data_IF_957586795703
#
_entry.id   IF_957586795703
#
_cell.length_a   1.000
_cell.length_b   1.000
_cell.length_c   1.000
_cell.angle_alpha   90.00
_cell.angle_beta   90.00
_cell.angle_gamma   90.00
#
_symmetry.space_group_name_H-M   'P 1'
#
loop_
_entity.id
_entity.type
_entity.pdbx_description
1 polymer ?
#
# COMPACT_ATOMS: atom_id res chain seq x y z
N UNK A 1 -13.38 -19.66 -6.63
CA UNK A 1 -15.05 -20.06 -7.52
C UNK A 1 -15.21 -19.78 -9.27
N UNK A 2 -14.18 -18.90 -10.02
CA UNK A 2 -13.99 -17.92 -10.69
C UNK A 2 -12.58 -19.04 -11.67
N UNK A 3 -11.77 -19.43 -10.64
CA UNK A 3 -11.06 -20.05 -11.13
C UNK A 3 -10.74 -21.55 -11.74
N UNK A 4 -11.75 -22.02 -10.59
CA UNK A 4 -12.80 -23.24 -10.94
C UNK A 4 -13.45 -23.32 -12.19
N UNK A 5 -14.17 -22.51 -12.12
CA UNK A 5 -14.91 -22.49 -13.74
C UNK A 5 -14.10 -22.50 -14.94
N UNK A 6 -12.66 -21.32 -14.88
CA UNK A 6 -11.71 -22.01 -16.10
C UNK A 6 -11.21 -22.79 -16.10
N UNK A 7 -11.10 -24.17 -15.38
CA UNK A 7 -10.76 -25.17 -15.26
C UNK A 7 -11.70 -26.52 -16.02
N UNK A 8 -13.08 -25.93 -15.87
CA UNK A 8 -13.91 -26.57 -16.11
C UNK A 8 -14.63 -25.87 -17.60
N UNK A 9 -13.56 -24.78 -18.18
CA UNK A 9 -14.38 -24.34 -19.83
C UNK A 9 -14.31 -25.31 -20.71
N UNK A 10 -14.14 -26.25 -20.91
CA UNK A 10 -13.96 -27.02 -21.71
C UNK A 10 -15.38 -28.44 -21.98
N UNK A 11 -15.32 -28.90 -20.34
CA UNK A 11 -16.44 -29.49 -19.55
C UNK A 11 -17.67 -28.46 -19.66
N UNK A 12 -18.00 -27.55 -19.55
CA UNK A 12 -18.91 -26.29 -19.47
C UNK A 12 -19.81 -26.40 -21.18
N UNK A 13 -18.39 -25.98 -21.81
CA UNK A 13 -18.65 -26.28 -23.60
C UNK A 13 -19.08 -27.49 -23.89
N UNK A 14 -18.83 -28.28 -23.45
CA UNK A 14 -19.04 -30.03 -23.84
C UNK A 14 -20.32 -29.95 -23.23
N UNK A 15 -20.53 -29.82 -22.31
CA UNK A 15 -21.91 -29.54 -21.70
C UNK A 15 -22.93 -29.02 -22.91
N UNK A 16 -22.64 -28.38 -22.77
CA UNK A 16 -23.71 -26.85 -23.77
C UNK A 16 -23.53 -27.54 -25.39
N UNK A 17 -22.81 -28.27 -25.68
CA UNK A 17 -22.79 -28.70 -27.36
C UNK A 17 -23.90 -29.82 -27.24
N UNK A 18 -23.65 -30.57 -26.01
CA UNK A 18 -24.49 -32.08 -25.72
C UNK A 18 -26.06 -32.17 -25.27
N UNK A 19 -26.22 -30.94 -25.54
CA UNK A 19 -27.74 -30.23 -24.56
C UNK A 19 -28.71 -30.85 -25.33
N UNK A 20 -28.79 -31.17 -26.91
CA UNK A 20 -29.47 -32.02 -27.17
C UNK A 20 -29.85 -33.29 -27.08
N UNK A 21 -28.30 -34.26 -26.71
CA UNK A 21 -28.74 -35.53 -26.43
C UNK A 21 -29.19 -35.65 -25.31
N UNK A 22 -29.07 -34.65 -24.36
CA UNK A 22 -29.16 -34.92 -22.57
C UNK A 22 -30.69 -35.06 -22.51
N UNK A 23 -31.56 -35.43 -23.04
CA UNK A 23 -32.90 -35.98 -22.17
C UNK A 23 -33.31 -34.91 -21.93
N UNK A 24 -33.51 -33.72 -21.61
CA UNK A 24 -33.82 -32.36 -21.21
C UNK A 24 -34.85 -32.29 -21.50
N UNK A 25 -36.01 -31.70 -20.35
CA UNK A 25 -37.68 -30.49 -20.79
C UNK A 25 -37.32 -29.62 -21.68
N UNK A 26 -37.96 -29.03 -22.40
CA UNK A 26 -38.30 -27.67 -23.51
C UNK A 26 -37.54 -26.43 -22.02
N UNK A 27 -38.31 -26.53 -21.34
CA UNK A 27 -37.82 -25.22 -20.12
C UNK A 27 -36.62 -25.65 -19.57
N UNK A 28 -35.71 -26.60 -19.42
CA UNK A 28 -34.62 -26.52 -18.78
C UNK A 28 -33.74 -26.64 -20.10
N UNK A 29 -33.55 -26.77 -21.00
CA UNK A 29 -32.99 -26.52 -22.27
C UNK A 29 -32.97 -24.79 -22.72
N UNK A 30 -34.29 -24.08 -22.64
CA UNK A 30 -34.22 -22.83 -22.65
C UNK A 30 -33.30 -22.17 -21.28
N UNK A 31 -33.32 -22.36 -20.29
CA UNK A 31 -32.63 -22.13 -19.04
C UNK A 31 -30.91 -22.42 -19.68
N UNK A 32 -31.09 -23.94 -19.77
CA UNK A 32 -29.46 -23.94 -20.36
C UNK A 32 -28.72 -23.39 -21.07
N UNK A 33 -29.67 -22.55 -22.40
CA UNK A 33 -29.07 -21.90 -23.60
C UNK A 33 -28.85 -20.67 -22.61
N UNK A 34 -29.95 -19.54 -22.03
CA UNK A 34 -29.89 -18.66 -21.44
C UNK A 34 -28.80 -18.62 -20.26
N UNK A 35 -27.72 -19.41 -19.84
CA UNK A 35 -26.66 -19.82 -19.17
C UNK A 35 -25.34 -19.50 -20.21
N UNK A 36 -25.87 -20.02 -21.32
CA UNK A 36 -24.58 -20.21 -21.87
C UNK A 36 -23.53 -19.10 -22.33
N UNK A 37 -22.62 -19.50 -21.93
CA UNK A 37 -21.23 -17.98 -22.76
C UNK A 37 -20.65 -17.98 -23.71
N UNK A 38 -20.98 -17.24 -24.32
CA UNK A 38 -20.48 -17.32 -25.86
C UNK A 38 -18.66 -17.05 -25.68
N UNK A 39 -17.49 -17.55 -26.48
CA UNK A 39 -16.41 -16.96 -26.41
C UNK A 39 -15.95 -16.13 -26.04
N UNK A 40 -16.31 -14.81 -26.53
CA UNK A 40 -15.70 -13.28 -25.94
C UNK A 40 -16.24 -13.45 -24.92
N UNK A 41 -17.37 -13.80 -24.23
CA UNK A 41 -17.48 -13.62 -22.72
C UNK A 41 -16.84 -14.73 -21.86
N UNK A 42 -16.41 -15.69 -22.54
CA UNK A 42 -14.97 -16.18 -22.01
C UNK A 42 -13.97 -15.66 -21.50
N UNK A 43 -13.58 -15.00 -22.63
CA UNK A 43 -12.24 -14.39 -23.03
C UNK A 43 -12.27 -13.30 -21.94
N UNK A 44 -13.45 -12.33 -21.76
CA UNK A 44 -13.96 -11.35 -20.74
C UNK A 44 -13.36 -11.45 -19.40
N UNK A 45 -14.21 -13.21 -19.16
CA UNK A 45 -13.74 -13.91 -18.21
C UNK A 45 -12.61 -13.63 -17.26
N UNK A 46 -12.14 -14.45 -18.00
CA UNK A 46 -10.01 -14.68 -18.70
C UNK A 46 -9.59 -13.26 -17.56
N UNK A 47 -9.45 -11.89 -18.24
CA UNK A 47 -9.03 -10.78 -18.59
C UNK A 47 -10.05 -10.19 -17.02
N UNK A 48 -10.94 -10.49 -16.64
CA UNK A 48 -11.36 -10.36 -15.33
C UNK A 48 -10.65 -10.91 -14.29
N UNK A 49 -10.54 -12.09 -13.92
CA UNK A 49 -9.81 -13.06 -13.51
C UNK A 49 -8.70 -12.45 -13.40
N UNK A 50 -7.57 -12.45 -14.23
CA UNK A 50 -5.70 -11.81 -14.29
C UNK A 50 -6.16 -10.35 -13.95
N UNK A 51 -7.25 -9.85 -13.59
CA UNK A 51 -7.04 -8.26 -12.95
C UNK A 51 -7.26 -8.60 -11.47
N UNK A 52 -8.11 -9.59 -10.94
CA UNK A 52 -8.18 -9.82 -9.70
C UNK A 52 -7.35 -10.53 -9.03
N UNK A 53 -7.02 -11.56 -9.82
CA UNK A 53 -5.82 -12.44 -8.83
C UNK A 53 -4.89 -11.55 -7.64
N UNK A 54 -4.38 -10.22 -8.18
CA UNK A 54 -3.68 -9.54 -7.57
C UNK A 54 -4.28 -9.02 -5.90
N UNK A 55 -5.34 -8.99 -6.26
CA UNK A 55 -6.04 -8.15 -5.16
C UNK A 55 -6.86 -9.41 -4.50
N UNK A 56 -6.53 -10.59 -4.56
CA UNK A 56 -7.29 -11.77 -4.06
C UNK A 56 -5.77 -12.17 -2.94
N UNK A 57 -4.45 -11.95 -3.58
CA UNK A 57 -3.19 -12.42 -2.91
C UNK A 57 -2.92 -11.82 -1.69
N UNK A 58 -3.17 -10.05 -2.33
CA UNK A 58 -3.08 -9.35 -1.51
C UNK A 58 -4.20 -8.89 0.12
N UNK A 59 -5.28 -9.47 -0.62
CA UNK A 59 -6.33 -9.64 0.80
C UNK A 59 -6.27 -10.98 1.66
N UNK A 60 -5.54 -11.77 0.88
CA UNK A 60 -4.72 -12.83 1.98
C UNK A 60 -3.93 -12.72 3.12
N UNK A 61 -3.46 -11.83 2.19
CA UNK A 61 -1.93 -11.28 2.89
C UNK A 61 -2.08 -10.47 4.27
N UNK A 62 -3.20 -9.59 3.99
CA UNK A 62 -3.74 -8.43 4.98
C UNK A 62 -4.54 -9.12 5.85
N UNK A 63 -5.29 -10.12 5.48
CA UNK A 63 -6.29 -10.82 6.56
C UNK A 63 -5.47 -12.03 7.03
N UNK A 64 -4.35 -12.05 7.05
CA UNK A 64 -3.58 -13.12 7.65
C UNK A 64 -3.77 -12.50 9.56
N UNK A 65 -3.72 -13.34 10.28
CA UNK A 65 -3.61 -13.10 12.23
C UNK A 65 -2.93 -13.34 12.43
N UNK A 66 -1.23 -14.12 11.64
CA UNK A 66 -0.59 -14.99 12.43
C UNK A 66 0.39 -14.00 12.77
N UNK A 67 0.41 -12.71 12.48
CA UNK A 67 1.76 -11.79 12.44
C UNK A 67 0.95 -10.15 12.03
N UNK A 68 1.34 -9.46 12.59
CA UNK A 68 0.90 -7.94 11.72
C UNK A 68 0.67 -7.80 10.85
N UNK A 69 -0.34 -7.11 9.82
CA UNK A 69 -0.04 -7.21 8.38
C UNK A 69 -0.23 -5.95 8.16
N UNK A 70 -0.66 -4.84 9.31
CA UNK A 70 -0.64 -3.65 9.11
C UNK A 70 0.49 -2.50 8.40
N UNK A 71 2.04 -2.71 8.78
CA UNK A 71 2.88 -2.27 8.16
C UNK A 71 3.55 -2.49 6.61
N UNK A 72 2.87 -3.83 6.67
CA UNK A 72 3.15 -3.97 5.01
C UNK A 72 1.90 -3.92 4.52
N UNK A 73 0.62 -3.09 4.98
CA UNK A 73 -0.79 -2.29 4.23
C UNK A 73 -0.25 -1.62 3.11
N UNK A 74 0.67 -0.82 3.29
CA UNK A 74 1.28 0.53 2.17
C UNK A 74 2.14 -0.04 1.42
N UNK A 75 2.56 -0.95 1.34
CA UNK A 75 3.60 -1.37 0.43
C UNK A 75 2.81 -2.15 -0.66
N UNK A 76 1.81 -3.09 -0.15
CA UNK A 76 0.49 -3.78 -1.01
C UNK A 76 -0.16 -2.85 -1.80
N UNK A 77 -0.83 -1.92 -1.12
CA UNK A 77 -1.33 -0.71 -1.92
C UNK A 77 -1.18 0.00 -2.86
N UNK A 78 0.36 0.18 -2.77
CA UNK A 78 1.12 0.64 -3.92
C UNK A 78 1.35 0.12 -4.71
N UNK A 79 1.88 -0.79 -4.09
CA UNK A 79 2.15 -2.76 -5.35
C UNK A 79 1.04 -2.45 -6.40
N UNK A 80 -0.66 -2.91 -5.71
CA UNK A 80 -1.79 -2.82 -6.59
C UNK A 80 -1.83 -1.52 -7.18
N UNK A 81 -1.82 -0.13 -6.75
CA UNK A 81 -1.59 0.99 -7.33
C UNK A 81 -0.77 0.95 -8.77
N UNK A 82 0.40 0.55 -8.75
CA UNK A 82 1.45 0.62 -9.79
C UNK A 82 0.71 -0.89 -11.01
N UNK A 83 0.02 -2.03 -10.10
CA UNK A 83 -0.53 -2.82 -11.14
C UNK A 83 -1.47 -2.56 -12.20
N UNK A 84 -2.21 -1.71 -11.48
CA UNK A 84 -3.37 -1.05 -12.06
C UNK A 84 -2.57 -0.26 -13.08
N UNK A 85 -2.08 0.24 -13.01
CA UNK A 85 -1.36 1.74 -13.77
C UNK A 85 -0.29 1.24 -14.85
N UNK A 86 0.34 -0.04 -14.75
CA UNK A 86 0.97 -0.48 -15.88
C UNK A 86 0.16 -1.23 -17.03
N UNK A 87 0.84 -0.55 -18.12
CA UNK A 87 0.17 -0.49 -19.52
C UNK A 87 0.71 -2.41 -19.82
N UNK A 88 -0.43 -2.85 -20.77
CA UNK A 88 -0.75 -3.98 -21.21
C UNK A 88 -0.37 -3.84 -22.62
N UNK A 89 -0.29 -5.19 -23.42
CA UNK A 89 -0.46 -5.10 -25.09
C UNK A 89 -2.16 -5.31 -24.94
N UNK A 90 -2.98 -5.54 -24.09
CA UNK A 90 -4.11 -5.87 -24.20
C UNK A 90 -4.80 -4.37 -24.07
N UNK A 91 -5.79 -3.60 -25.32
CA UNK A 91 -6.26 -2.30 -24.63
C UNK A 91 -7.81 -2.62 -24.13
N UNK A 92 -8.26 -3.93 -24.39
CA UNK A 92 -9.32 -4.05 -23.31
C UNK A 92 -8.83 -4.37 -21.87
N UNK A 93 -7.86 -4.83 -21.62
CA UNK A 93 -7.17 -5.19 -20.50
C UNK A 93 -7.37 -4.22 -19.86
N UNK A 94 -6.84 -2.68 -20.44
CA UNK A 94 -6.15 -1.66 -20.17
C UNK A 94 -7.14 -0.77 -19.70
N UNK A 95 -8.49 -0.79 -20.45
CA UNK A 95 -9.49 -0.24 -20.02
C UNK A 95 -10.43 -0.68 -18.67
N UNK A 96 -10.13 -1.82 -18.69
CA UNK A 96 -10.71 -2.65 -17.40
C UNK A 96 -10.11 -2.31 -16.27
N UNK A 97 -8.67 -2.30 -15.92
CA UNK A 97 -7.51 -1.72 -15.05
C UNK A 97 -7.90 -0.60 -14.92
N UNK A 98 -8.38 0.28 -15.93
CA UNK A 98 -8.70 1.50 -15.93
C UNK A 98 -10.02 2.00 -14.82
N UNK A 99 -10.86 1.20 -15.17
CA UNK A 99 -12.16 1.62 -14.49
C UNK A 99 -11.78 1.03 -12.70
N UNK A 100 -11.02 -0.39 -13.13
CA UNK A 100 -11.01 -0.83 -11.43
C UNK A 100 -9.76 0.34 -10.93
N UNK A 101 -9.01 0.97 -11.14
CA UNK A 101 -8.26 1.99 -10.85
C UNK A 101 -8.66 2.79 -10.23
N UNK A 102 -9.86 3.42 -10.82
CA UNK A 102 -10.37 4.73 -10.77
C UNK A 102 -11.18 4.57 -9.10
N UNK A 103 -11.59 3.45 -9.31
CA UNK A 103 -12.74 3.11 -8.21
C UNK A 103 -11.62 2.65 -6.53
N UNK A 104 -10.62 1.53 -7.06
CA UNK A 104 -9.39 1.63 -5.93
C UNK A 104 -9.29 3.28 -5.50
N UNK A 105 -8.82 3.87 -6.44
CA UNK A 105 -7.97 5.42 -5.99
C UNK A 105 -8.90 5.47 -4.68
N UNK A 106 -10.68 6.27 -5.30
CA UNK A 106 -12.10 6.58 -4.31
C UNK A 106 -11.84 5.77 -3.32
N UNK A 107 -11.76 4.41 -3.30
CA UNK A 107 -11.77 3.67 -1.70
C UNK A 107 -10.62 4.07 -0.90
N UNK A 108 -9.52 3.75 -1.57
CA UNK A 108 -8.27 3.64 -1.14
C UNK A 108 -7.79 5.36 -0.41
N UNK A 109 -7.86 6.14 -0.85
CA UNK A 109 -6.96 7.56 -1.13
C UNK A 109 -8.11 8.46 -0.83
N UNK A 110 -9.42 7.94 -1.03
CA UNK A 110 -10.75 8.90 -0.50
C UNK A 110 -10.83 9.47 0.68
N UNK A 111 -10.42 8.49 1.87
CA UNK A 111 -10.58 8.39 2.79
C UNK A 111 -9.22 9.10 3.51
N UNK A 112 -9.06 10.10 3.16
CA UNK A 112 -7.61 10.85 3.72
C UNK A 112 -7.19 9.93 5.10
N UNK A 113 -7.95 10.17 6.36
CA UNK A 113 -7.55 9.21 8.02
C UNK A 113 -7.36 8.30 7.50
N UNK A 114 -8.01 6.88 7.35
CA UNK A 114 -7.49 5.73 6.69
C UNK A 114 -6.01 5.19 6.13
N UNK A 115 -6.00 6.33 4.85
CA UNK A 115 -4.85 6.47 3.98
C UNK A 115 -3.58 6.37 5.27
N UNK A 116 -3.59 7.60 5.61
CA UNK A 116 -2.67 8.63 6.53
C UNK A 116 -2.56 7.55 7.35
N UNK A 117 -3.30 6.54 8.37
CA UNK A 117 -3.21 5.57 9.16
C UNK A 117 -1.73 4.38 8.71
N UNK A 118 -2.29 4.38 7.31
CA UNK A 118 -1.29 3.01 6.59
C UNK A 118 -0.05 3.94 6.33
N UNK A 119 0.03 4.85 6.16
CA UNK A 119 1.48 5.72 5.98
C UNK A 119 2.50 5.46 7.23
N UNK A 120 1.52 6.13 8.19
CA UNK A 120 2.60 6.28 10.01
C UNK A 120 2.63 4.90 10.38
N UNK A 121 1.95 3.48 10.15
CA UNK A 121 2.37 2.53 10.44
C UNK A 121 3.67 2.12 9.95
N UNK A 122 3.08 2.27 7.88
CA UNK A 122 4.38 2.16 7.28
C UNK A 122 5.84 2.70 7.84
N UNK A 123 5.78 3.86 8.43
CA UNK A 123 6.85 4.60 9.11
C UNK A 123 7.85 4.08 9.45
N UNK A 124 7.45 3.13 10.74
CA UNK A 124 7.46 2.23 11.59
C UNK A 124 7.87 1.05 11.19
N UNK A 125 7.59 0.41 9.62
CA UNK A 125 7.71 -0.87 9.35
C UNK A 125 9.14 -0.58 8.23
N UNK A 126 9.50 -1.68 8.53
CA UNK A 126 11.09 -1.12 7.56
C UNK A 126 10.77 -1.15 6.00
N UNK A 127 9.49 -2.56 5.23
CA UNK A 127 9.15 -2.00 4.07
C UNK A 127 8.69 -1.32 3.85
N UNK A 128 7.55 -0.42 4.98
CA UNK A 128 6.54 0.06 4.20
C UNK A 128 7.07 1.79 4.32
N UNK A 129 8.96 1.66 5.32
CA UNK A 129 9.21 2.94 5.26
C UNK A 129 9.88 3.29 3.58
N UNK A 130 10.66 2.37 3.12
CA UNK A 130 11.33 2.83 1.79
C UNK A 130 9.89 2.77 0.69
N UNK A 131 8.90 2.60 0.87
CA UNK A 131 7.86 2.68 0.05
C UNK A 131 7.42 4.26 -0.12
N UNK A 132 7.24 4.99 1.63
CA UNK A 132 7.38 6.35 1.82
C UNK A 132 8.23 7.47 0.92
N UNK A 133 7.63 8.28 0.45
CA UNK A 133 8.16 9.63 -0.30
C UNK A 133 8.74 10.23 0.38
N UNK A 134 9.61 10.96 0.48
CA UNK A 134 10.11 11.94 1.29
C UNK A 134 9.51 13.04 1.74
N UNK A 135 8.39 13.51 0.69
CA UNK A 135 7.26 14.30 1.32
C UNK A 135 6.43 14.06 2.30
N UNK A 136 5.86 12.26 2.41
CA UNK A 136 5.55 11.95 2.96
C UNK A 136 6.06 11.49 4.65
N UNK A 137 7.53 11.08 4.28
CA UNK A 137 8.25 10.77 5.84
C UNK A 137 8.24 12.04 6.90
N UNK A 138 8.74 13.49 5.83
CA UNK A 138 8.56 14.53 6.31
C UNK A 138 7.30 15.07 7.16
N UNK A 139 6.14 14.45 6.72
CA UNK A 139 4.82 14.87 6.65
C UNK A 139 5.03 14.32 7.69
N UNK A 140 4.57 13.19 8.26
CA UNK A 140 4.84 12.06 9.19
C UNK A 140 5.62 12.46 10.59
N UNK A 141 7.18 12.59 10.42
CA UNK A 141 7.69 13.05 11.80
C UNK A 141 7.17 14.37 11.96
N UNK A 142 6.81 15.46 11.41
CA UNK A 142 6.09 16.36 11.99
C UNK A 142 4.62 16.43 13.03
N UNK A 143 3.94 15.55 12.35
CA UNK A 143 3.09 14.88 13.22
C UNK A 143 3.43 14.30 13.93
N UNK A 144 4.10 13.59 14.57
CA UNK A 144 4.58 12.92 15.64
C UNK A 144 5.55 13.86 16.31
N UNK A 145 6.37 15.16 15.75
CA UNK A 145 6.64 15.68 16.87
C UNK A 145 5.84 16.68 17.66
N UNK A 146 4.67 17.09 16.96
CA UNK A 146 3.30 17.74 17.47
C UNK A 146 2.86 17.02 18.96
N UNK A 147 2.59 15.70 18.80
CA UNK A 147 2.42 14.55 19.56
C UNK A 147 2.98 14.59 20.64
N UNK A 148 4.36 14.24 20.54
CA UNK A 148 5.36 13.79 21.36
C UNK A 148 5.46 15.62 22.50
N UNK A 149 5.37 16.61 21.80
CA UNK A 149 4.98 18.13 22.48
C UNK A 149 4.19 18.10 23.46
N UNK A 150 3.31 17.82 22.77
CA UNK A 150 1.73 18.05 23.59
C UNK A 150 1.63 16.40 24.89
N UNK A 151 2.24 15.58 24.44
CA UNK A 151 2.05 14.69 25.52
C UNK A 151 3.90 14.87 26.65
N UNK A 152 4.65 15.47 26.35
CA UNK A 152 5.74 16.25 27.47
C UNK A 152 5.03 17.58 27.74
N UNK A 153 4.06 18.39 27.49
CA UNK A 153 3.59 19.66 28.33
C UNK A 153 3.08 18.78 29.17
N UNK A 154 1.99 17.76 28.66
CA UNK A 154 0.92 17.19 29.80
C UNK A 154 1.76 16.76 30.83
N UNK A 155 2.71 15.93 30.66
CA UNK A 155 3.50 14.94 31.52
C UNK A 155 4.42 16.36 32.80
N UNK A 156 4.35 17.28 32.28
CA UNK A 156 5.31 18.59 32.86
C UNK A 156 4.07 19.22 34.16
N UNK A 157 2.93 19.33 33.36
CA UNK A 157 1.83 19.87 34.04
C UNK A 157 1.34 19.26 35.19
N UNK A 158 1.42 17.50 34.98
CA UNK A 158 0.86 16.68 35.95
C UNK A 158 2.31 16.40 37.13
N UNK A 159 3.53 16.69 36.88
CA UNK A 159 4.53 16.87 37.85
C UNK A 159 4.43 17.77 38.56
N UNK A 160 3.85 19.12 37.58
CA UNK A 160 4.03 20.12 38.70
C UNK A 160 2.73 20.10 40.03
N UNK A 161 1.43 19.95 39.83
CA UNK A 161 0.13 19.74 40.56
C UNK A 161 0.71 18.51 41.76
N UNK A 162 1.47 17.28 41.56
CA UNK A 162 2.17 16.35 42.80
C UNK A 162 3.20 17.03 43.41
N UNK A 163 3.86 18.16 43.04
CA UNK A 163 5.06 18.92 43.79
C UNK A 163 4.53 19.61 44.75
N UNK A 164 3.52 20.00 45.50
CA UNK A 164 2.58 20.14 46.78
C UNK A 164 3.33 19.82 48.19
N UNK A 165 4.12 18.58 47.83
CA UNK A 165 4.84 18.01 48.83
C UNK A 165 6.50 17.62 48.79
N UNK A 166 7.27 18.55 49.38
CA UNK A 166 8.85 18.21 49.44
C UNK A 166 9.49 18.12 48.09
N UNK A 167 9.78 19.08 47.05
CA UNK A 167 11.07 18.66 46.07
C UNK A 167 12.44 17.83 46.83
N UNK A 168 12.49 16.38 45.82
CA UNK A 168 13.61 15.78 45.97
C UNK A 168 14.33 15.72 45.20
N UNK A 169 16.04 15.96 45.10
CA UNK A 169 16.84 16.18 43.90
C UNK A 169 17.49 15.38 42.56
N UNK A 170 16.74 14.36 42.80
CA UNK A 170 16.62 13.10 42.18
C UNK A 170 15.76 13.74 40.44
N UNK A 171 14.80 14.27 40.64
CA UNK A 171 14.13 14.23 39.71
C UNK A 171 14.49 15.34 38.35
N UNK A 172 15.04 16.10 39.16
CA UNK A 172 15.59 17.32 37.86
C UNK A 172 16.60 16.89 37.07
N UNK A 173 17.14 15.65 37.69
CA UNK A 173 18.54 15.01 36.71
C UNK A 173 17.82 14.09 35.67
N UNK A 174 16.60 13.94 36.13
CA UNK A 174 15.93 12.85 35.15
C UNK A 174 15.48 13.33 33.81
N UNK A 175 14.45 14.64 34.27
CA UNK A 175 13.83 15.61 33.27
C UNK A 175 15.27 16.13 32.52
N UNK A 176 16.59 16.65 32.73
CA UNK A 176 17.88 16.85 32.08
C UNK A 176 18.02 15.76 31.26
N UNK A 177 17.90 14.40 31.61
CA UNK A 177 18.64 13.59 30.64
C UNK A 177 17.62 12.89 29.80
N UNK A 178 16.32 13.13 30.10
CA UNK A 178 15.41 12.74 28.76
C UNK A 178 15.58 14.14 27.66
N UNK A 179 16.02 15.48 27.89
CA UNK A 179 15.72 16.22 27.14
C UNK A 179 17.28 16.54 26.34
N UNK A 180 18.37 15.90 26.61
CA UNK A 180 19.88 15.42 26.22
C UNK A 180 19.28 14.66 25.07
N UNK A 181 18.44 13.32 25.34
CA UNK A 181 18.40 12.13 24.63
C UNK A 181 17.58 12.81 23.26
N UNK A 182 16.53 13.54 23.42
CA UNK A 182 15.89 13.86 22.40
C UNK A 182 16.61 15.34 21.38
N UNK A 183 17.59 15.81 22.30
CA UNK A 183 18.80 16.64 21.07
C UNK A 183 20.03 15.52 20.27
N UNK A 184 19.71 14.65 20.87
CA UNK A 184 20.55 13.52 20.33
C UNK A 184 19.67 12.83 19.43
N UNK A 185 18.70 12.46 19.72
CA UNK A 185 17.40 12.12 18.38
C UNK A 185 17.83 13.09 16.89
N UNK A 186 16.80 14.31 17.55
CA UNK A 186 17.14 15.39 16.64
C UNK A 186 17.91 16.00 15.68
N UNK A 187 19.71 15.41 16.27
CA UNK A 187 20.74 15.65 15.96
C UNK A 187 21.03 14.60 14.91
N UNK A 188 20.78 13.19 14.74
CA UNK A 188 21.12 12.12 14.06
C UNK A 188 20.07 12.19 12.90
N UNK A 189 18.69 12.25 13.17
CA UNK A 189 18.21 12.60 11.97
C UNK A 189 18.58 13.34 11.13
N UNK A 190 19.05 14.61 11.41
CA UNK A 190 19.41 16.05 10.40
C UNK A 190 20.79 15.77 10.46
N UNK A 191 21.67 14.93 10.71
CA UNK A 191 23.03 14.65 10.14
C UNK A 191 23.36 13.99 9.27
N UNK A 192 22.04 12.39 9.41
CA UNK A 192 21.87 11.65 7.99
C UNK A 192 21.16 12.14 6.72
N UNK A 193 20.21 12.94 7.17
CA UNK A 193 19.49 13.53 5.77
C UNK A 193 20.58 14.61 5.24
N UNK A 194 21.61 15.25 5.78
CA UNK A 194 22.97 16.23 5.04
C UNK A 194 23.68 14.98 4.65
N UNK A 195 24.19 14.05 5.02
CA UNK A 195 25.71 13.70 4.29
C UNK A 195 24.82 12.66 3.12
N UNK A 196 23.08 12.15 3.51
CA UNK A 196 22.98 11.59 2.21
C UNK A 196 22.32 12.17 0.74
N UNK A 197 22.02 13.59 1.15
CA UNK A 197 21.93 14.99 0.52
C UNK A 197 23.28 15.41 -0.47
N UNK A 198 24.44 15.16 0.36
CA UNK A 198 25.52 15.47 0.00
C UNK A 198 26.27 14.42 -1.05
N UNK A 199 25.92 13.12 -0.21
CA UNK A 199 26.06 11.43 -1.41
C UNK A 199 25.22 11.41 -3.12
N UNK A 200 24.06 11.85 -2.51
CA UNK A 200 23.04 11.74 -3.71
C UNK A 200 23.51 12.80 -4.49
N UNK A 201 23.87 14.13 -4.34
CA UNK A 201 23.93 15.05 -5.08
C UNK A 201 25.37 15.18 -6.33
N UNK A 202 26.42 14.75 -5.57
CA UNK A 202 28.15 14.27 -5.84
C UNK A 202 27.35 13.39 -7.14
N UNK A 203 26.89 12.21 -6.74
CA UNK A 203 26.38 10.54 -7.62
C UNK A 203 25.43 11.37 -8.89
N UNK A 204 24.56 12.35 -8.73
CA UNK A 204 23.60 13.10 -9.86
C UNK A 204 24.66 13.89 -10.38
N UNK A 205 25.30 14.94 -9.82
CA UNK A 205 26.47 15.64 -10.94
C UNK A 205 27.50 14.69 -11.73
N UNK A 206 27.86 14.15 -10.95
CA UNK A 206 28.89 12.71 -11.61
C UNK A 206 28.11 11.67 -12.84
N UNK A 207 26.53 11.61 -12.82
CA UNK A 207 26.00 11.49 -13.92
C UNK A 207 25.48 11.91 -15.10
N UNK A 208 25.20 13.61 -14.33
CA UNK A 208 25.41 14.58 -15.55
C UNK A 208 26.15 15.10 -16.31
N UNK A 209 27.68 14.60 -15.46
CA UNK A 209 28.82 15.17 -16.46
C UNK A 209 29.45 13.97 -17.51
N UNK A 210 28.42 12.76 -17.16
CA UNK A 210 28.99 11.53 -18.08
C UNK A 210 28.21 11.49 -19.05
N UNK A 211 26.86 12.05 -19.17
CA UNK A 211 25.92 12.21 -20.45
C UNK A 211 26.33 13.47 -21.07
N UNK A 212 26.56 14.81 -20.43
CA UNK A 212 27.50 15.62 -21.04
C UNK A 212 28.47 15.12 -22.35
N UNK A 213 29.39 14.28 -21.76
CA UNK A 213 30.49 14.17 -22.49
C UNK A 213 29.57 13.10 -23.75
N UNK A 214 29.10 12.42 -23.45
CA UNK A 214 28.51 11.44 -24.75
C UNK A 214 27.88 12.34 -25.93
N UNK A 215 26.79 12.86 -25.29
CA UNK A 215 26.24 14.27 -26.55
C UNK A 215 27.21 14.91 -27.20
N UNK A 216 28.48 14.92 -26.99
CA UNK A 216 29.47 15.70 -27.14
C UNK A 216 30.72 15.07 -28.24
N UNK A 217 30.48 13.67 -28.79
CA UNK A 217 31.11 13.20 -29.45
C UNK A 217 30.25 12.89 -31.13
#
# INVERSE_FOLDING_TARGET
>A
MLTSMQIYRDIINYMFKSKGSLGLTLKQRLKSTSIELSTDQWDLLELIISILEPFYSATKVLSNRSYPTIGSALYIIRGLEEYLQKEENNPLLNSLKTLVFIKFRHYMFGGMAQFNTFKLYGYFDPIGFWVLTKTEKGSIEKELAVIYKKEFESLSLTSLSSSSTSLDSRETTKLSNIDKVWQGFLKITNKDLQTEVVTTKTSIQHEIKLYHKLATK
#
